data_IF_839657021139
#
_entry.id   IF_839657021139
#
_cell.length_a   1.000
_cell.length_b   1.000
_cell.length_c   1.000
_cell.angle_alpha   90.00
_cell.angle_beta   90.00
_cell.angle_gamma   90.00
#
_symmetry.space_group_name_H-M   'P 1'
#
loop_
_entity.id
_entity.type
_entity.pdbx_description
1 polymer ?
#
# COMPACT_ATOMS: atom_id res chain seq x y z
N UNK A 1 0.79 22.81 -16.81
CA UNK A 1 1.88 23.07 -15.81
C UNK A 1 3.01 22.65 -16.74
N UNK A 2 4.01 23.45 -15.88
CA UNK A 2 5.52 24.02 -16.73
C UNK A 2 6.03 22.21 -16.54
N UNK A 3 7.23 22.11 -17.07
CA UNK A 3 8.09 20.82 -17.26
C UNK A 3 8.77 21.34 -15.73
N UNK A 4 8.56 19.95 -14.61
CA UNK A 4 9.50 19.93 -13.49
C UNK A 4 10.95 20.19 -13.27
N UNK A 5 11.26 21.25 -12.60
CA UNK A 5 13.00 21.42 -12.70
C UNK A 5 13.61 20.57 -12.62
N UNK A 6 14.50 20.45 -13.82
CA UNK A 6 15.29 18.87 -14.06
C UNK A 6 16.32 18.77 -12.88
N UNK A 7 16.96 19.97 -12.37
CA UNK A 7 17.70 19.33 -11.00
C UNK A 7 17.25 18.87 -10.01
N UNK A 8 15.62 19.53 -10.13
CA UNK A 8 14.70 18.53 -8.52
C UNK A 8 14.83 17.28 -9.01
N UNK A 9 14.46 17.18 -10.11
CA UNK A 9 14.36 15.69 -10.94
C UNK A 9 15.37 14.63 -10.01
N UNK A 10 16.85 15.01 -10.89
CA UNK A 10 17.77 14.39 -10.48
C UNK A 10 18.40 14.28 -9.31
N UNK A 11 18.17 15.12 -8.43
CA UNK A 11 18.33 15.24 -7.13
C UNK A 11 16.93 13.88 -5.88
N UNK A 12 16.16 13.73 -6.85
CA UNK A 12 14.93 13.22 -6.34
C UNK A 12 15.31 11.90 -7.21
N UNK A 13 15.70 11.65 -7.40
CA UNK A 13 15.88 10.80 -8.20
C UNK A 13 17.24 9.66 -7.20
N UNK A 14 18.06 9.90 -7.30
CA UNK A 14 18.99 9.99 -6.50
C UNK A 14 19.02 9.54 -5.00
N UNK A 15 17.68 10.15 -4.26
CA UNK A 15 17.66 9.86 -2.91
C UNK A 15 16.27 8.93 -2.87
N UNK A 16 15.71 8.74 -3.97
CA UNK A 16 14.73 7.65 -4.02
C UNK A 16 15.73 5.74 -4.58
N UNK A 17 16.79 5.96 -5.00
CA UNK A 17 17.92 5.11 -5.40
C UNK A 17 18.12 4.55 -4.28
N UNK A 18 18.91 5.94 -3.13
CA UNK A 18 19.38 5.26 -2.27
C UNK A 18 18.51 5.06 -1.23
N UNK A 19 17.64 5.37 -0.89
CA UNK A 19 16.13 4.65 -0.14
C UNK A 19 15.62 3.43 -0.39
N UNK A 20 16.08 2.92 -1.77
CA UNK A 20 15.86 1.56 -2.32
C UNK A 20 16.74 0.78 -2.52
N UNK A 21 17.56 1.11 -2.09
CA UNK A 21 19.10 0.40 -1.52
C UNK A 21 19.44 0.11 -0.14
N UNK A 22 18.60 1.30 0.51
CA UNK A 22 18.48 0.81 2.36
C UNK A 22 17.31 0.45 2.82
N UNK A 23 15.93 -0.06 1.78
CA UNK A 23 15.14 -0.76 2.16
C UNK A 23 15.33 -2.25 2.31
N UNK A 24 14.97 -3.00 3.61
CA UNK A 24 14.56 -4.70 3.35
C UNK A 24 13.52 -4.73 2.80
N UNK A 25 13.52 -5.66 2.27
CA UNK A 25 12.14 -6.16 1.79
C UNK A 25 11.90 -7.54 1.96
N UNK A 26 12.54 -8.32 2.60
CA UNK A 26 12.59 -9.24 3.48
C UNK A 26 11.91 -8.88 5.10
N UNK A 27 11.62 -10.60 5.84
CA UNK A 27 11.39 -9.91 7.14
C UNK A 27 12.74 -9.69 7.95
N UNK A 28 13.00 -8.84 8.55
CA UNK A 28 14.07 -8.83 10.00
C UNK A 28 14.45 -9.96 10.56
N UNK A 29 15.58 -10.59 11.06
CA UNK A 29 15.50 -11.40 11.83
C UNK A 29 15.67 -10.97 13.86
N UNK A 30 15.50 -9.68 13.12
CA UNK A 30 15.14 -8.76 14.90
C UNK A 30 13.20 -8.38 15.29
N UNK A 31 12.36 -8.33 13.92
CA UNK A 31 11.35 -8.70 14.23
C UNK A 31 10.68 -8.52 15.58
N UNK A 32 9.89 -8.08 16.36
CA UNK A 32 9.77 -8.40 17.51
C UNK A 32 8.14 -9.02 17.31
N UNK A 33 7.92 -9.20 16.27
CA UNK A 33 6.22 -10.01 15.60
C UNK A 33 6.79 -11.34 14.71
N UNK A 34 6.11 -12.01 14.59
CA UNK A 34 5.72 -13.18 13.34
C UNK A 34 5.05 -13.45 12.98
N UNK A 35 4.20 -13.09 11.77
CA UNK A 35 3.40 -13.28 10.98
C UNK A 35 3.36 -15.12 10.77
N UNK A 36 2.85 -15.92 11.56
CA UNK A 36 3.51 -17.44 11.55
C UNK A 36 3.25 -17.72 10.40
N UNK A 37 4.31 -18.59 10.01
CA UNK A 37 4.15 -20.27 9.17
C UNK A 37 2.92 -21.10 9.10
N UNK A 38 2.34 -21.18 9.61
CA UNK A 38 0.80 -22.20 9.86
C UNK A 38 0.09 -21.87 9.14
N UNK A 39 -0.01 -20.51 8.40
CA UNK A 39 -0.92 -20.47 6.82
C UNK A 39 0.39 -20.87 6.06
N UNK A 40 -0.09 -21.56 5.36
CA UNK A 40 0.37 -22.12 3.94
C UNK A 40 -0.48 -21.43 2.62
N UNK A 41 0.32 -20.49 2.27
CA UNK A 41 -0.15 -19.90 0.66
C UNK A 41 -0.37 -20.98 0.00
N UNK A 42 -1.79 -20.83 -0.21
CA UNK A 42 -1.79 -21.95 -1.05
C UNK A 42 -1.54 -21.61 -2.63
N UNK A 43 -1.40 -21.96 -3.55
CA UNK A 43 -1.62 -22.00 -4.34
C UNK A 43 -2.11 -22.10 -5.02
N UNK A 44 -3.17 -21.44 -5.94
CA UNK A 44 -4.87 -21.98 -6.48
C UNK A 44 -4.28 -22.53 -7.99
N UNK A 45 -5.15 -23.66 -8.47
CA UNK A 45 -5.15 -23.90 -10.10
C UNK A 45 -5.19 -22.73 -10.76
N UNK A 46 -4.26 -22.80 -11.95
CA UNK A 46 -4.69 -21.64 -13.08
C UNK A 46 -5.97 -21.88 -13.42
N UNK A 47 -6.65 -20.88 -13.40
CA UNK A 47 -7.69 -20.64 -14.40
C UNK A 47 -7.72 -20.66 -16.28
N UNK A 48 -6.86 -20.27 -16.23
CA UNK A 48 -6.28 -20.17 -17.62
C UNK A 48 -4.80 -20.06 -17.76
N UNK A 49 -4.59 -20.73 -19.10
CA UNK A 49 -2.98 -20.88 -19.38
C UNK A 49 -2.06 -20.16 -19.63
N UNK A 50 -2.41 -18.79 -19.53
CA UNK A 50 -1.86 -17.39 -19.59
C UNK A 50 -1.84 -16.77 -18.37
N UNK A 51 -3.28 -17.01 -17.49
CA UNK A 51 -3.09 -15.93 -16.37
C UNK A 51 -2.13 -16.90 -15.59
N UNK A 52 -1.52 -15.25 -14.33
CA UNK A 52 -0.63 -15.80 -13.09
C UNK A 52 -1.12 -16.41 -12.60
N UNK A 53 -0.36 -16.86 -11.40
CA UNK A 53 -0.90 -17.81 -10.71
C UNK A 53 -1.18 -17.08 -9.28
N UNK A 54 -2.27 -17.34 -8.98
CA UNK A 54 -3.21 -17.19 -7.84
C UNK A 54 -2.78 -17.82 -6.50
N UNK A 55 -2.45 -17.20 -5.06
CA UNK A 55 -2.19 -17.55 -3.80
C UNK A 55 -3.35 -17.12 -2.85
N UNK A 56 -3.60 -17.84 -2.08
CA UNK A 56 -4.86 -17.85 -0.98
C UNK A 56 -3.69 -18.09 0.43
N UNK A 57 -4.15 -16.69 1.29
CA UNK A 57 -4.22 -17.06 2.63
C UNK A 57 -5.20 -17.43 3.22
N UNK A 58 -5.24 -18.38 4.04
CA UNK A 58 -6.38 -19.20 4.86
C UNK A 58 -6.46 -18.28 6.19
N UNK A 59 -7.53 -16.92 6.03
CA UNK A 59 -7.49 -16.28 6.91
C UNK A 59 -8.01 -16.28 8.52
N UNK A 60 -8.81 -17.71 8.75
CA UNK A 60 -9.27 -18.00 9.82
C UNK A 60 -7.71 -18.86 10.53
N UNK A 61 -7.17 -18.99 9.92
CA UNK A 61 -5.76 -18.96 10.79
C UNK A 61 -4.81 -18.27 10.59
N UNK A 62 -4.88 -16.94 10.06
CA UNK A 62 -3.64 -16.01 10.13
C UNK A 62 -3.67 -15.71 12.06
N UNK A 63 -2.45 -16.34 12.16
CA UNK A 63 -2.12 -15.68 13.82
C UNK A 63 -0.60 -15.05 13.26
N UNK A 64 -0.70 -13.97 14.06
CA UNK A 64 0.43 -12.59 14.48
C UNK A 64 1.00 -12.76 15.69
N UNK A 65 1.78 -13.97 15.85
CA UNK A 65 2.39 -13.80 17.05
C UNK A 65 3.51 -12.31 17.94
N UNK A 66 3.26 -11.83 18.85
CA UNK A 66 3.85 -10.52 19.26
C UNK A 66 3.71 -9.20 18.69
N UNK A 67 2.41 -9.58 18.20
CA UNK A 67 2.36 -8.11 17.61
C UNK A 67 1.11 -7.59 18.53
N UNK A 68 1.44 -6.67 19.20
CA UNK A 68 0.53 -6.08 20.09
C UNK A 68 0.04 -4.25 19.48
N UNK A 69 1.07 -3.82 18.32
CA UNK A 69 0.56 -2.43 18.10
C UNK A 69 0.52 -2.52 16.74
N UNK A 70 0.11 -1.46 15.86
CA UNK A 70 -0.27 -1.09 14.68
C UNK A 70 -0.15 -0.27 14.20
N UNK A 71 -0.25 0.80 13.31
CA UNK A 71 -0.41 2.38 13.10
C UNK A 71 -0.33 2.12 11.62
N UNK A 72 -1.37 3.83 11.44
CA UNK A 72 -1.79 3.76 10.34
C UNK A 72 -1.15 5.83 9.74
N UNK A 73 -0.78 6.05 8.73
CA UNK A 73 -1.17 7.15 8.26
C UNK A 73 -1.69 7.62 7.14
N UNK A 74 -1.96 8.65 6.91
CA UNK A 74 -3.20 9.63 5.94
C UNK A 74 -2.84 10.82 6.18
N UNK A 75 -3.28 11.64 4.78
CA UNK A 75 -3.01 13.04 4.66
C UNK A 75 -4.46 12.79 3.96
N UNK A 76 -5.43 13.72 4.48
CA UNK A 76 -6.55 14.44 4.31
C UNK A 76 -6.54 15.82 3.72
N UNK A 77 -6.56 15.70 2.68
CA UNK A 77 -7.01 17.27 1.93
C UNK A 77 -7.81 18.31 2.17
N UNK A 78 -7.67 19.47 2.40
CA UNK A 78 -8.67 20.03 2.01
C UNK A 78 -9.63 20.23 1.47
N UNK A 79 -8.98 20.45 0.03
CA UNK A 79 -9.99 20.22 -1.24
C UNK A 79 -9.14 19.45 -1.98
N UNK A 80 -9.99 20.21 -3.31
CA UNK A 80 -9.12 18.94 -4.72
C UNK A 80 -7.52 19.85 -5.10
N UNK A 81 -7.34 20.80 -4.56
CA UNK A 81 -6.21 21.37 -4.77
C UNK A 81 -5.07 20.24 -4.42
N UNK A 82 -5.10 19.64 -3.33
CA UNK A 82 -4.05 19.01 -2.91
C UNK A 82 -2.98 19.45 -2.37
N UNK A 83 -3.20 21.04 -1.82
CA UNK A 83 -2.21 22.17 -1.13
C UNK A 83 -2.21 22.05 0.25
N UNK A 84 -3.36 22.01 0.77
CA UNK A 84 -3.37 21.89 1.96
C UNK A 84 -3.74 20.48 2.39
N UNK A 85 -3.31 20.37 4.02
CA UNK A 85 -4.29 18.81 4.37
C UNK A 85 -4.24 19.09 6.11
N UNK A 86 -4.42 17.93 6.38
CA UNK A 86 -4.16 17.35 7.99
C UNK A 86 -3.86 15.66 7.52
N UNK A 87 -2.39 15.60 8.27
CA UNK A 87 -1.81 15.00 8.24
C UNK A 87 -1.66 13.80 9.61
N UNK A 88 -2.02 12.78 9.24
CA UNK A 88 -2.64 11.88 10.51
C UNK A 88 -1.64 10.62 10.69
N UNK A 89 -1.74 10.47 12.17
CA UNK A 89 -1.08 8.81 12.57
C UNK A 89 -1.62 8.52 13.67
N UNK A 90 -2.15 7.33 13.09
CA UNK A 90 -3.15 6.76 13.97
C UNK A 90 -2.77 4.97 14.84
N UNK A 91 -2.00 4.97 15.98
CA UNK A 91 -2.04 4.01 16.63
C UNK A 91 -3.13 3.02 17.24
N UNK A 92 -2.84 2.09 16.87
CA UNK A 92 -3.98 0.83 17.21
C UNK A 92 -3.59 -0.17 17.51
N UNK A 93 -4.07 -0.89 18.85
CA UNK A 93 -3.93 -2.24 19.58
C UNK A 93 -4.17 -3.03 18.29
N UNK A 94 -3.37 -4.56 18.56
CA UNK A 94 -3.66 -5.46 18.21
C UNK A 94 -4.00 -6.77 18.85
N UNK A 95 -4.98 -8.06 19.07
CA UNK A 95 -5.47 -8.29 17.48
C UNK A 95 -6.94 -6.80 17.43
N UNK A 96 -7.18 -6.20 18.61
CA UNK A 96 -8.83 -6.09 18.62
C UNK A 96 -8.60 -4.47 17.94
N UNK A 97 -7.64 -3.91 17.00
CA UNK A 97 -7.79 -2.56 16.24
C UNK A 97 -8.80 -1.64 16.70
N UNK A 98 -8.20 -1.08 18.01
CA UNK A 98 -8.76 -0.31 18.53
C UNK A 98 -7.60 0.76 19.00
N UNK A 99 -8.68 2.60 18.68
CA UNK A 99 -7.30 3.79 18.28
C UNK A 99 -6.77 3.62 19.98
N UNK A 100 -5.57 3.40 20.47
CA UNK A 100 -4.76 3.64 21.39
C UNK A 100 -4.28 5.03 21.23
N UNK A 101 -3.61 6.21 20.34
CA UNK A 101 -3.40 6.81 20.17
C UNK A 101 -3.50 7.51 18.85
N UNK A 102 -3.55 8.52 19.25
CA UNK A 102 -3.87 9.89 17.68
C UNK A 102 -2.85 11.13 17.66
N UNK A 103 -2.27 11.11 16.54
CA UNK A 103 -1.74 12.49 16.22
C UNK A 103 -1.46 13.14 15.31
N UNK A 104 -2.18 14.68 14.69
CA UNK A 104 -2.08 15.13 13.69
C UNK A 104 -1.84 17.06 13.71
N UNK A 105 -1.57 16.80 12.44
CA UNK A 105 -1.33 18.04 11.94
C UNK A 105 -1.50 18.75 10.64
N UNK A 106 -1.95 20.16 10.74
CA UNK A 106 -2.04 20.89 9.73
C UNK A 106 -0.93 21.03 8.89
N UNK A 107 -0.72 20.32 7.44
CA UNK A 107 0.07 20.64 6.51
C UNK A 107 -0.26 21.54 5.17
N UNK A 108 1.24 21.85 4.77
CA UNK A 108 0.82 22.54 3.52
C UNK A 108 1.62 21.51 2.53
N UNK A 109 1.41 21.33 1.44
CA UNK A 109 2.36 21.26 0.02
C UNK A 109 2.19 21.66 -0.82
N UNK A 110 1.70 22.70 -0.42
CA UNK A 110 2.24 24.08 -2.34
C UNK A 110 3.67 24.35 -2.34
N UNK A 111 4.49 24.34 -1.56
CA UNK A 111 5.47 24.50 -1.90
C UNK A 111 6.81 23.49 -2.64
N UNK A 112 6.25 22.34 -2.06
CA UNK A 112 6.53 21.36 -2.94
C UNK A 112 6.03 20.61 -4.28
N UNK A 113 6.64 20.93 -5.67
CA UNK A 113 5.84 20.55 -6.71
C UNK A 113 5.23 18.87 -6.75
N UNK A 114 4.10 18.84 -7.35
CA UNK A 114 3.55 17.50 -7.46
C UNK A 114 4.24 17.19 -8.97
N UNK A 115 4.88 15.94 -8.77
CA UNK A 115 5.79 15.35 -10.24
C UNK A 115 5.22 13.74 -9.84
N UNK A 116 4.48 13.14 -10.96
CA UNK A 116 4.38 11.57 -10.89
C UNK A 116 5.34 10.76 -10.58
N UNK A 117 5.06 10.02 -9.95
CA UNK A 117 6.28 8.85 -9.30
C UNK A 117 6.92 10.03 -7.88
N UNK A 118 7.12 10.89 -7.81
CA UNK A 118 7.91 11.37 -6.54
C UNK A 118 7.12 12.10 -4.95
N UNK A 119 5.43 11.55 -5.34
CA UNK A 119 4.53 12.09 -3.94
C UNK A 119 5.19 11.47 -2.78
N UNK A 120 6.17 10.63 -2.59
CA UNK A 120 6.83 10.71 -1.49
C UNK A 120 7.40 12.04 -0.92
N UNK A 121 8.04 12.81 -1.32
CA UNK A 121 9.13 13.48 -1.03
C UNK A 121 7.73 15.36 -0.62
N UNK A 122 6.34 14.93 -1.05
CA UNK A 122 5.14 15.55 -0.49
C UNK A 122 4.87 15.79 0.89
N UNK A 123 4.94 13.95 1.43
CA UNK A 123 4.15 13.61 2.24
C UNK A 123 4.99 12.90 3.27
N UNK A 124 5.92 12.25 2.97
CA UNK A 124 6.46 11.08 4.12
C UNK A 124 7.82 11.86 5.10
N UNK A 125 7.61 13.40 4.78
CA UNK A 125 8.50 13.76 6.45
C UNK A 125 7.02 14.39 7.24
N UNK A 126 6.51 14.18 6.30
CA UNK A 126 4.83 14.76 7.63
C UNK A 126 4.96 13.67 8.72
N UNK A 127 4.81 12.51 8.01
CA UNK A 127 4.73 11.08 8.72
C UNK A 127 5.62 10.43 9.32
N UNK A 128 7.00 11.34 8.62
CA UNK A 128 8.07 10.59 10.42
C UNK A 128 8.06 11.82 11.24
N UNK A 129 7.93 13.48 11.06
CA UNK A 129 7.78 13.96 12.21
C UNK A 129 6.00 13.59 13.15
N UNK A 130 5.35 13.04 12.44
CA UNK A 130 4.29 12.31 13.46
C UNK A 130 4.93 11.01 14.37
N UNK A 131 5.64 10.37 13.72
CA UNK A 131 6.20 9.18 14.40
C UNK A 131 6.85 9.52 15.93
N UNK A 132 7.88 10.68 15.28
CA UNK A 132 9.10 11.31 16.14
C UNK A 132 8.80 12.31 17.39
N UNK A 133 7.79 13.11 17.07
CA UNK A 133 6.72 13.32 17.81
C UNK A 133 5.55 12.53 19.13
N UNK A 134 5.80 11.32 18.48
CA UNK A 134 4.80 10.05 19.55
C UNK A 134 6.30 9.86 20.22
N UNK A 135 7.73 9.27 19.43
CA UNK A 135 8.36 8.86 20.72
C UNK A 135 9.34 9.88 21.53
N UNK A 136 8.56 11.33 21.37
CA UNK A 136 9.20 12.49 22.06
C UNK A 136 8.46 12.78 23.03
N UNK A 137 6.94 12.44 22.98
CA UNK A 137 6.34 13.10 23.60
C UNK A 137 5.23 12.45 24.21
N UNK A 138 5.02 11.08 24.07
CA UNK A 138 3.71 9.75 24.81
C UNK A 138 5.09 8.81 25.15
N UNK A 139 5.82 8.89 25.82
CA UNK A 139 6.74 7.36 26.66
C UNK A 139 5.67 6.56 26.72
N UNK A 140 4.23 6.95 27.44
CA UNK A 140 3.30 6.04 28.14
C UNK A 140 2.45 5.00 26.47
N UNK A 141 2.83 5.48 25.43
CA UNK A 141 1.93 5.01 23.96
C UNK A 141 3.01 4.04 23.72
N UNK A 142 3.17 2.53 23.05
CA UNK A 142 3.93 1.95 22.50
C UNK A 142 4.19 2.84 21.38
N UNK A 143 5.62 2.97 20.92
CA UNK A 143 5.95 2.85 19.38
C UNK A 143 5.26 1.57 18.42
N UNK A 144 4.78 2.15 17.42
CA UNK A 144 4.21 0.91 16.79
C UNK A 144 5.11 0.16 16.05
N UNK A 145 4.62 -1.21 15.88
CA UNK A 145 5.66 -2.33 15.43
C UNK A 145 5.48 -2.29 14.05
N UNK A 146 4.78 -2.15 12.87
CA UNK A 146 4.22 -1.95 11.53
C UNK A 146 3.34 -0.55 11.47
N UNK A 147 4.14 0.03 10.63
CA UNK A 147 3.43 1.54 9.70
C UNK A 147 2.70 0.81 8.57
N UNK A 148 1.37 1.36 8.38
CA UNK A 148 0.42 1.16 7.27
C UNK A 148 0.55 2.30 6.01
N UNK A 149 0.82 2.71 5.24
CA UNK A 149 0.59 3.70 4.66
C UNK A 149 0.18 3.88 3.41
N UNK A 150 -0.84 4.51 3.22
CA UNK A 150 -1.70 5.11 2.14
C UNK A 150 -1.10 5.07 0.89
N UNK A 151 -0.22 4.09 0.25
CA UNK A 151 0.40 4.27 -0.83
C UNK A 151 1.02 3.43 -1.26
N UNK A 152 2.44 3.13 -2.08
CA UNK A 152 2.94 2.14 -2.78
C UNK A 152 4.22 2.34 -1.94
N UNK A 153 4.75 0.85 -1.56
CA UNK A 153 6.57 0.70 -1.12
C UNK A 153 6.64 0.24 -2.55
N UNK A 154 7.79 -1.25 -2.38
CA UNK A 154 8.32 -1.19 -3.45
C UNK A 154 7.94 -1.59 -4.48
N UNK A 155 6.48 -1.67 -4.87
CA UNK A 155 5.67 -1.29 -6.38
C UNK A 155 5.67 0.12 -6.65
N UNK A 156 6.77 0.29 -7.29
CA UNK A 156 7.28 1.84 -7.60
C UNK A 156 8.45 1.66 -8.78
N UNK A 157 8.23 2.31 -9.57
CA UNK A 157 9.08 2.72 -10.61
C UNK A 157 11.01 2.50 -10.14
N UNK A 158 10.93 2.99 -9.24
CA UNK A 158 12.20 2.98 -8.41
C UNK A 158 12.36 2.72 -7.40
N UNK A 159 11.43 1.35 -7.08
CA UNK A 159 11.12 0.09 -5.76
C UNK A 159 11.29 1.13 -4.40
N UNK A 160 11.09 2.57 -4.53
CA UNK A 160 11.30 3.36 -3.13
C UNK A 160 9.84 4.27 -3.57
N UNK A 161 8.79 3.90 -3.36
CA UNK A 161 7.20 4.66 -2.95
C UNK A 161 7.40 5.12 -1.70
N UNK A 162 6.01 6.07 -0.94
CA UNK A 162 6.15 6.52 0.22
C UNK A 162 6.39 5.71 1.20
N UNK A 163 5.99 4.22 1.33
CA UNK A 163 5.68 3.34 2.51
C UNK A 163 7.31 3.07 2.81
N UNK A 164 8.35 3.02 1.73
CA UNK A 164 9.80 2.69 1.49
C UNK A 164 10.70 4.09 2.03
N UNK A 165 10.08 5.28 1.65
CA UNK A 165 10.19 6.49 2.71
C UNK A 165 10.34 6.53 3.80
N UNK A 166 9.22 6.57 4.30
CA UNK A 166 8.69 6.36 5.63
C UNK A 166 9.98 5.62 6.20
N UNK A 167 9.49 4.25 5.90
CA UNK A 167 10.33 3.07 6.83
C UNK A 167 11.54 3.44 6.95
N UNK A 168 12.34 3.64 5.93
CA UNK A 168 14.12 3.88 5.85
C UNK A 168 13.98 5.28 6.76
N UNK A 169 13.34 6.58 6.93
CA UNK A 169 13.29 7.35 7.54
C UNK A 169 13.39 7.05 9.26
N UNK A 170 11.95 6.34 9.43
CA UNK A 170 11.43 6.04 10.66
C UNK A 170 12.58 4.75 11.45
N UNK A 171 12.66 3.60 10.70
CA UNK A 171 13.41 2.39 10.89
C UNK A 171 12.60 1.46 11.22
N UNK A 172 10.93 1.56 11.23
CA UNK A 172 10.23 0.92 11.51
C UNK A 172 9.79 -0.31 10.24
N UNK A 173 9.18 -0.96 10.32
CA UNK A 173 8.32 -2.02 9.62
C UNK A 173 7.39 -1.21 8.69
N UNK A 174 7.52 -1.34 7.37
CA UNK A 174 5.98 -0.41 6.80
C UNK A 174 5.47 -1.49 5.98
N UNK A 175 4.36 -0.98 5.65
CA UNK A 175 3.59 -1.69 4.53
C UNK A 175 2.69 -0.59 3.61
N UNK A 176 2.85 -0.82 2.22
CA UNK A 176 2.24 0.14 1.82
C UNK A 176 0.86 -0.26 0.90
N UNK A 177 -0.16 0.44 1.45
CA UNK A 177 -1.64 0.15 1.25
C UNK A 177 -2.52 1.01 -0.25
N UNK A 178 -2.40 0.61 -1.31
CA UNK A 178 -2.48 1.71 -2.37
C UNK A 178 -4.07 1.25 -2.61
N UNK A 179 -4.67 1.99 -2.77
CA UNK A 179 -7.05 2.10 -3.40
C UNK A 179 -6.74 1.29 -4.62
N UNK A 180 -5.98 1.95 -5.62
CA UNK A 180 -6.07 1.57 -7.10
C UNK A 180 -4.70 1.33 -6.93
N UNK A 181 -4.63 0.61 -8.84
CA UNK A 181 -3.29 0.11 -9.42
C UNK A 181 -2.45 1.18 -9.99
N UNK A 182 -0.96 1.33 -9.94
CA UNK A 182 -0.49 2.11 -10.31
C UNK A 182 0.24 1.15 -11.48
N UNK A 183 0.29 1.43 -12.95
CA UNK A 183 1.16 0.84 -13.82
C UNK A 183 2.61 1.76 -13.39
N UNK A 184 3.53 0.51 -13.66
CA UNK A 184 5.10 1.07 -13.33
C UNK A 184 5.88 1.54 -15.07
N UNK A 185 4.84 0.94 -15.97
CA UNK A 185 5.34 1.24 -17.35
C UNK A 185 4.03 2.03 -18.14
N UNK A 186 3.94 2.71 -18.89
CA UNK A 186 2.87 3.11 -19.68
C UNK A 186 3.00 1.49 -21.09
N UNK A 187 1.62 1.51 -21.27
CA UNK A 187 1.91 0.56 -22.63
C UNK A 187 2.37 1.27 -23.78
N UNK A 188 3.06 0.89 -24.24
CA UNK A 188 4.15 0.85 -25.60
C UNK A 188 2.82 0.44 -26.74
N UNK A 189 2.81 1.87 -27.74
CA UNK A 189 1.50 1.87 -29.04
C UNK A 189 1.63 1.12 -29.66
N UNK A 190 2.42 0.03 -29.55
CA UNK A 190 2.36 -1.16 -30.25
C UNK A 190 1.81 -2.70 -30.37
N UNK A 191 0.71 -2.72 -29.39
CA UNK A 191 0.29 -3.84 -28.63
C UNK A 191 -1.60 -3.90 -29.29
N UNK A 192 -1.51 -3.56 -30.28
CA UNK A 192 -3.08 -3.77 -31.09
C UNK A 192 -3.36 -5.43 -31.55
N UNK A 193 -3.03 -6.14 -30.70
CA UNK A 193 -3.60 -7.62 -31.25
C UNK A 193 -4.67 -7.86 -30.93
N UNK A 194 -5.76 -7.24 -31.20
CA UNK A 194 -7.27 -7.76 -31.08
C UNK A 194 -8.27 -8.69 -31.86
N UNK A 195 -7.40 -10.09 -31.28
CA UNK A 195 -8.05 -11.41 -32.26
C UNK A 195 -9.49 -11.44 -31.72
N UNK A 196 -10.67 -11.45 -32.53
CA UNK A 196 -11.70 -11.77 -32.73
C UNK A 196 -11.90 -12.85 -31.98
N UNK A 197 -12.82 -13.30 -30.74
CA UNK A 197 -13.29 -14.45 -30.45
C UNK A 197 -14.88 -14.56 -30.65
N UNK A 198 -15.29 -15.34 -30.78
CA UNK A 198 -16.65 -15.84 -31.03
C UNK A 198 -17.84 -15.20 -29.60
N UNK A 199 -19.42 -14.72 -30.41
CA UNK A 199 -20.00 -14.50 -29.20
C UNK A 199 -20.28 -15.60 -28.00
N UNK A 200 -20.03 -16.76 -28.27
CA UNK A 200 -20.63 -17.49 -27.24
C UNK A 200 -19.04 -17.88 -26.39
N UNK A 201 -17.91 -17.64 -26.50
CA UNK A 201 -16.70 -17.73 -25.42
C UNK A 201 -16.72 -16.91 -24.57
N UNK A 202 -16.46 -17.46 -23.21
CA UNK A 202 -15.51 -16.32 -22.45
C UNK A 202 -15.08 -15.39 -22.69
N UNK A 203 -14.63 -14.21 -22.58
CA UNK A 203 -14.21 -13.33 -22.89
C UNK A 203 -11.98 -13.83 -22.78
N UNK A 204 -11.37 -13.72 -23.53
CA UNK A 204 -10.17 -14.24 -23.03
C UNK A 204 -9.57 -13.06 -21.62
N UNK A 205 -8.41 -13.68 -21.25
CA UNK A 205 -8.24 -13.57 -20.28
C UNK A 205 -7.62 -12.24 -20.09
N UNK A 206 -7.03 -11.13 -19.62
CA UNK A 206 -6.46 -9.64 -20.29
C UNK A 206 -4.99 -9.96 -19.97
N UNK A 207 -3.71 -10.30 -21.08
CA UNK A 207 -2.42 -10.78 -20.86
C UNK A 207 -2.32 -9.24 -20.65
N UNK A 208 -2.64 -7.64 -20.86
CA UNK A 208 -1.45 -6.55 -20.65
C UNK A 208 -2.03 -6.32 -19.64
N UNK A 209 -2.79 -7.16 -18.42
CA UNK A 209 -3.32 -6.40 -17.31
C UNK A 209 -2.65 -5.21 -16.37
N UNK A 210 -1.32 -5.90 -16.37
CA UNK A 210 -0.42 -5.33 -15.69
C UNK A 210 -0.24 -3.26 -16.30
N UNK A 211 -1.06 -2.49 -17.39
CA UNK A 211 -0.66 -1.48 -17.64
C UNK A 211 -1.60 -0.77 -17.56
N UNK A 212 -2.70 -0.94 -17.16
CA UNK A 212 -3.76 0.01 -16.87
C UNK A 212 -4.43 -0.33 -15.49
N UNK A 213 -5.16 0.45 -15.00
CA UNK A 213 -6.20 0.01 -13.32
C UNK A 213 -7.81 -0.83 -14.08
N UNK A 214 -7.58 -0.58 -15.26
CA UNK A 214 -8.59 -1.61 -15.70
C UNK A 214 -8.60 -2.58 -16.12
N UNK A 215 -7.38 -2.85 -16.81
CA UNK A 215 -6.89 -4.22 -16.90
C UNK A 215 -6.77 -5.00 -15.70
N UNK A 216 -5.99 -4.14 -14.87
CA UNK A 216 -5.80 -5.28 -13.88
C UNK A 216 -7.13 -5.47 -12.52
N UNK A 217 -7.99 -4.77 -12.70
CA UNK A 217 -9.25 -4.65 -11.88
C UNK A 217 -10.11 -6.01 -12.65
N UNK A 218 -10.11 -6.38 -14.15
CA UNK A 218 -10.68 -7.18 -14.88
C UNK A 218 -9.61 -8.82 -14.77
N UNK A 219 -9.07 -8.49 -14.33
CA UNK A 219 -7.76 -9.67 -14.49
C UNK A 219 -8.18 -10.39 -12.85
N UNK A 220 -7.98 -9.55 -11.94
CA UNK A 220 -9.01 -9.74 -10.53
C UNK A 220 -10.30 -10.36 -10.27
N UNK A 221 -11.12 -9.43 -11.18
CA UNK A 221 -12.41 -10.20 -11.12
C UNK A 221 -12.76 -11.47 -11.55
N UNK A 222 -11.09 -11.78 -12.99
CA UNK A 222 -11.55 -13.13 -13.22
C UNK A 222 -10.60 -13.98 -12.54
N UNK A 223 -9.71 -13.63 -11.19
CA UNK A 223 -9.06 -14.77 -10.95
C UNK A 223 -9.43 -14.68 -9.52
N UNK A 224 -9.64 -13.95 -8.73
CA UNK A 224 -9.63 -13.58 -7.67
C UNK A 224 -11.25 -13.85 -6.73
N UNK A 225 -11.29 -14.87 -5.97
CA UNK A 225 -12.95 -15.17 -5.59
C UNK A 225 -12.92 -14.91 -4.76
N UNK A 226 -12.24 -15.02 -3.61
CA UNK A 226 -13.05 -14.69 -1.90
C UNK A 226 -11.68 -13.75 -1.22
N UNK A 227 -11.81 -13.27 0.31
CA UNK A 227 -11.35 -12.84 1.06
C UNK A 227 -9.62 -13.89 0.87
N UNK A 228 -8.76 -13.12 1.16
CA UNK A 228 -7.14 -13.89 1.00
C UNK A 228 -6.86 -14.17 -0.27
N UNK A 229 -7.22 -14.48 -1.13
CA UNK A 229 -6.89 -14.77 -2.45
C UNK A 229 -6.39 -13.61 -2.87
N UNK A 230 -4.79 -13.57 -3.67
CA UNK A 230 -4.26 -12.40 -4.30
C UNK A 230 -3.29 -12.86 -5.18
N UNK A 231 -3.14 -11.76 -5.62
CA UNK A 231 -2.06 -12.08 -7.15
C UNK A 231 -0.97 -11.41 -7.11
N UNK A 232 0.25 -11.85 -6.96
CA UNK A 232 1.37 -11.42 -7.11
C UNK A 232 1.82 -10.33 -8.08
N UNK A 233 2.48 -9.35 -8.57
CA UNK A 233 2.49 -8.28 -8.88
C UNK A 233 4.32 -7.97 -9.49
N UNK A 234 4.77 -8.64 -10.37
CA UNK A 234 6.21 -8.59 -10.59
C UNK A 234 6.32 -7.47 -11.61
N UNK A 235 7.66 -6.60 -12.28
CA UNK A 235 7.41 -5.69 -12.80
C UNK A 235 8.34 -6.83 -14.39
N UNK A 236 7.84 -6.37 -15.47
CA UNK A 236 8.45 -6.68 -16.59
C UNK A 236 9.68 -6.95 -16.68
N UNK A 237 10.64 -6.24 -15.61
CA UNK A 237 11.96 -7.15 -15.62
C UNK A 237 12.50 -7.94 -14.91
N UNK A 238 11.43 -9.00 -13.94
CA UNK A 238 11.71 -9.34 -12.54
C UNK A 238 10.76 -10.61 -12.40
N UNK A 239 11.02 -11.51 -12.19
CA UNK A 239 10.37 -12.95 -12.32
C UNK A 239 9.53 -12.69 -10.47
N UNK A 240 10.30 -12.15 -9.60
CA UNK A 240 10.30 -11.94 -7.96
C UNK A 240 9.12 -10.67 -8.01
N UNK A 241 7.61 -11.29 -7.26
CA UNK A 241 6.83 -10.13 -6.52
C UNK A 241 7.02 -9.60 -5.88
N UNK A 242 6.92 -7.76 -6.52
CA UNK A 242 7.08 -6.64 -5.62
C UNK A 242 6.01 -6.24 -4.80
N UNK A 243 4.61 -6.74 -5.00
CA UNK A 243 3.35 -6.37 -4.72
C UNK A 243 2.59 -7.23 -4.77
N UNK A 244 1.08 -6.90 -4.20
CA UNK A 244 0.22 -8.56 -4.65
C UNK A 244 -1.49 -7.28 -5.05
N UNK A 245 -1.98 -7.48 -5.67
CA UNK A 245 -3.62 -7.00 -5.47
C UNK A 245 -4.16 -8.51 -4.78
N UNK A 246 -4.40 -7.79 -3.54
CA UNK A 246 -4.91 -8.66 -2.46
C UNK A 246 -7.16 -8.68 -2.43
N UNK A 247 -7.92 -9.42 -2.41
CA UNK A 247 -9.46 -9.38 -2.37
C UNK A 247 -8.76 -9.06 -0.46
N UNK A 248 -8.94 -8.26 0.32
CA UNK A 248 -9.01 -7.98 1.73
C UNK A 248 -10.41 -8.35 2.33
N UNK A 249 -11.20 -7.77 1.27
CA UNK A 249 -12.35 -8.09 2.21
C UNK A 249 -13.38 -8.99 3.12
N UNK A 250 -14.20 -8.80 3.96
CA UNK A 250 -15.05 -9.64 4.98
C UNK A 250 -16.08 -9.77 3.84
N UNK A 251 -16.92 -8.76 2.70
CA UNK A 251 -17.49 -8.54 2.55
C UNK A 251 -18.34 -10.23 1.43
N UNK A 252 -18.77 -10.56 1.37
CA UNK A 252 -19.14 -11.62 0.18
C UNK A 252 -19.10 -11.83 -1.36
N UNK A 253 -19.53 -10.65 -1.42
CA UNK A 253 -19.18 -9.87 -2.69
C UNK A 253 -18.28 -9.01 -2.84
N UNK A 254 -17.05 -9.06 -2.30
CA UNK A 254 -16.17 -7.92 -2.51
C UNK A 254 -15.33 -8.21 -3.88
N UNK A 255 -15.34 -7.72 -4.79
CA UNK A 255 -14.30 -7.47 -5.90
C UNK A 255 -13.41 -6.57 -6.50
N UNK A 256 -13.66 -5.49 -5.58
CA UNK A 256 -12.08 -4.12 -5.58
C UNK A 256 -11.34 -4.69 -4.78
N UNK A 257 -9.91 -5.28 -5.34
CA UNK A 257 -8.73 -5.90 -4.48
C UNK A 257 -8.31 -4.26 -4.04
N UNK A 258 -7.35 -4.18 -3.12
CA UNK A 258 -6.06 -3.53 -2.99
C UNK A 258 -5.04 -3.86 -3.24
N UNK A 259 -3.78 -2.84 -3.34
CA UNK A 259 -2.48 -3.06 -3.97
C UNK A 259 -2.10 -3.04 -2.55
N UNK A 260 -1.38 -4.05 -2.18
CA UNK A 260 0.07 -4.75 -1.19
C UNK A 260 1.13 -4.38 -1.22
N UNK A 261 2.42 -3.46 -0.80
CA UNK A 261 3.52 -4.10 -1.41
C UNK A 261 4.54 -3.34 -0.16
N UNK A 262 5.40 -4.67 0.05
CA UNK A 262 6.20 -3.91 0.87
C UNK A 262 7.12 -2.35 1.29
N UNK A 263 7.20 -2.13 2.72
CA UNK A 263 7.95 -0.99 2.23
C UNK A 263 9.44 -0.84 2.88
N UNK A 264 9.28 -1.27 3.96
CA UNK A 264 11.09 -1.87 4.68
C UNK A 264 10.78 -3.01 5.54
N UNK A 265 11.71 -3.61 5.83
CA UNK A 265 11.92 -4.83 7.05
C UNK A 265 10.80 -5.77 6.84
N UNK A 266 9.86 -6.18 5.92
CA UNK A 266 8.66 -7.02 5.80
C UNK A 266 9.01 -7.68 4.47
N UNK A 267 8.66 -8.51 4.15
CA UNK A 267 8.63 -9.31 3.33
C UNK A 267 7.29 -9.33 2.40
N UNK A 268 6.63 -9.64 1.32
CA UNK A 268 5.22 -9.08 0.32
C UNK A 268 4.55 -10.09 1.30
N UNK A 269 4.82 -11.41 1.82
CA UNK A 269 3.98 -12.46 2.45
C UNK A 269 3.48 -11.99 3.75
N UNK A 270 4.32 -11.65 4.48
CA UNK A 270 4.16 -10.57 5.46
C UNK A 270 3.34 -9.80 5.60
N UNK A 271 3.70 -8.82 4.74
CA UNK A 271 2.99 -7.80 4.36
C UNK A 271 0.96 -8.17 3.92
N UNK A 272 1.34 -9.01 3.01
CA UNK A 272 -0.29 -9.48 2.52
C UNK A 272 -1.02 -10.25 4.06
N UNK A 273 -0.14 -10.67 4.63
CA UNK A 273 -0.80 -11.09 6.29
C UNK A 273 -1.47 -9.91 7.26
N UNK A 274 -0.38 -9.34 7.10
CA UNK A 274 -0.54 -8.04 7.86
C UNK A 274 -1.67 -7.08 7.48
N UNK A 275 -2.21 -7.02 5.98
CA UNK A 275 -3.09 -6.34 5.47
C UNK A 275 -4.55 -6.79 5.79
N UNK A 276 -4.68 -8.41 5.48
CA UNK A 276 -5.10 -9.48 5.92
C UNK A 276 -6.21 -9.21 7.43
N UNK A 277 -5.00 -9.46 8.02
CA UNK A 277 -5.12 -9.80 10.08
C UNK A 277 -5.62 -8.22 10.29
N UNK A 278 -5.30 -7.37 9.56
CA UNK A 278 -5.90 -5.76 10.01
C UNK A 278 -7.07 -5.44 9.40
N UNK A 279 -7.34 -6.04 8.27
CA UNK A 279 -8.86 -5.54 7.95
C UNK A 279 -10.24 -5.96 8.41
N UNK A 280 -11.45 -5.13 9.19
CA UNK A 280 -11.97 -6.02 9.70
C UNK A 280 -13.37 -5.17 8.77
N UNK A 281 -13.37 -3.95 8.49
CA UNK A 281 -14.63 -3.26 7.72
C UNK A 281 -14.08 -2.85 6.63
N UNK A 282 -14.80 -3.30 5.19
CA UNK A 282 -14.96 -2.90 3.77
C UNK A 282 -13.40 -3.22 3.41
N UNK A 283 -12.54 -2.75 2.73
CA UNK A 283 -11.49 -3.58 2.21
C UNK A 283 -10.32 -3.02 2.49
N UNK A 284 -10.03 -1.66 3.35
CA UNK A 284 -8.36 -0.98 3.55
C UNK A 284 -8.59 -1.61 5.18
N UNK A 285 -7.24 -1.93 5.18
CA UNK A 285 -6.90 -2.19 6.75
C UNK A 285 -7.25 -0.97 7.89
N UNK A 286 -7.56 -1.18 8.78
CA UNK A 286 -7.75 -0.71 10.01
C UNK A 286 -7.17 0.48 10.52
N UNK A 287 -5.48 0.31 10.05
CA UNK A 287 -5.18 1.82 10.75
C UNK A 287 -4.65 2.59 9.34
N UNK A 288 -4.90 2.53 8.32
CA UNK A 288 -5.21 3.39 7.42
C UNK A 288 -6.71 3.94 7.41
N UNK A 289 -7.38 3.29 7.42
CA UNK A 289 -8.91 3.38 7.36
C UNK A 289 -9.32 4.48 8.69
N UNK A 290 -8.28 4.05 9.57
CA UNK A 290 -9.01 4.87 10.70
C UNK A 290 -7.65 6.19 11.19
N UNK A 291 -6.53 6.41 10.16
CA UNK A 291 -6.30 7.50 10.15
C UNK A 291 -7.16 8.30 9.07
N UNK A 292 -7.40 7.79 7.94
CA UNK A 292 -8.19 8.48 6.84
C UNK A 292 -9.46 9.38 7.16
N UNK A 293 -10.28 8.45 8.38
CA UNK A 293 -11.16 9.21 9.31
C UNK A 293 -10.95 10.40 9.81
N UNK A 294 -9.95 10.10 10.65
CA UNK A 294 -9.68 10.55 11.95
C UNK A 294 -9.23 12.60 10.94
N UNK A 295 -8.18 12.12 9.88
CA UNK A 295 -8.11 13.59 9.16
C UNK A 295 -9.25 13.40 8.13
N UNK A 296 -10.18 13.26 8.13
CA UNK A 296 -11.67 13.61 7.49
C UNK A 296 -12.41 14.31 8.53
N UNK A 297 -11.85 14.16 9.70
CA UNK A 297 -12.74 14.43 10.81
C UNK A 297 -12.40 16.17 11.18
N UNK A 298 -10.61 15.56 11.25
CA UNK A 298 -10.13 16.97 11.34
C UNK A 298 -10.26 18.32 10.65
N UNK A 299 -10.23 17.84 9.03
CA UNK A 299 -10.06 19.05 8.29
C UNK A 299 -11.68 19.41 7.67
N UNK A 300 -12.44 18.07 8.27
CA UNK A 300 -13.94 19.86 8.13
C UNK A 300 -14.47 19.79 9.87
N UNK A 301 -13.34 20.09 10.85
CA UNK A 301 -13.52 21.48 11.67
C UNK A 301 -12.68 22.47 11.67
N UNK A 302 -11.73 22.25 10.88
CA UNK A 302 -10.25 23.33 10.53
C UNK A 302 -11.13 24.10 8.72
N UNK A 303 -11.42 23.52 8.64
CA UNK A 303 -12.35 24.19 7.04
C UNK A 303 -13.84 23.77 6.58
N UNK A 304 -14.49 24.56 7.43
CA UNK A 304 -15.88 23.67 7.49
C UNK A 304 -16.53 24.25 5.98
N UNK A 305 -17.65 23.46 5.17
CA UNK A 305 -17.71 23.96 4.15
C UNK A 305 -19.30 24.98 4.52
N UNK A 306 -18.98 25.79 4.05
CA UNK A 306 -20.27 27.13 3.56
C UNK A 306 -21.00 26.36 3.37
#
# INVERSE_FOLDING_TARGET
MAAPDPGLVAQWTADQLRQAALACFDDDDDLPFAAARASTTTLLPRAHPLAPTVHREDVDRLDVAGLDTVAGVDISFRDRSGDEGVAVLAVLSFPELKLVASFSRTVSLASTPYVHSYLSFREAHFFVDLVDELRRTRPDVPVPQVLFVDGNGRWHPRQAGSAVAVGVETGLPTVGIAKEFHPLHSPSLDSTSSSHSSPNDPPPFPTDYLTSQRGMRAACQALLQQRGDWLGLAPPSSTEHWGAALLSSPSRNAQNPIFVSPGHRLSLETSVRLALACTREGKIPEPVRVADRLGREEARKLWPRG
#
